data_IF_922548011362
#
_entry.id   IF_922548011362
#
_cell.length_a   1.000
_cell.length_b   1.000
_cell.length_c   1.000
_cell.angle_alpha   90.00
_cell.angle_beta   90.00
_cell.angle_gamma   90.00
#
_symmetry.space_group_name_H-M   'P 1'
#
loop_
_entity.id
_entity.type
_entity.pdbx_description
1 polymer ?
#
# COMPACT_ATOMS: atom_id res chain seq x y z
N UNK A 1 -17.18 -12.53 21.34
CA UNK A 1 -17.76 -11.75 21.06
C UNK A 1 -16.67 -10.64 20.04
N UNK A 2 -16.87 -10.25 19.20
CA UNK A 2 -16.44 -9.57 17.95
C UNK A 2 -15.47 -7.89 18.48
N UNK A 3 -14.22 -8.59 18.57
CA UNK A 3 -13.23 -7.04 19.16
C UNK A 3 -13.67 -5.58 18.16
N UNK A 4 -13.67 -4.31 19.28
CA UNK A 4 -14.23 -3.65 18.58
C UNK A 4 -12.95 -2.80 17.82
N UNK A 5 -13.89 -2.52 16.70
CA UNK A 5 -12.36 -1.91 15.97
C UNK A 5 -11.75 -0.70 16.40
N UNK A 6 -12.27 0.17 17.28
CA UNK A 6 -11.85 1.19 17.61
C UNK A 6 -10.82 1.17 18.89
N UNK A 7 -10.66 -0.06 19.34
CA UNK A 7 -9.79 0.02 20.43
C UNK A 7 -8.42 -1.00 19.93
N UNK A 8 -8.50 -1.97 18.65
CA UNK A 8 -7.13 -2.02 17.80
C UNK A 8 -6.82 -0.74 17.26
N UNK A 9 -7.52 -0.13 16.86
CA UNK A 9 -6.48 1.37 15.94
C UNK A 9 -5.81 2.41 17.47
N UNK A 10 -6.50 2.10 18.49
CA UNK A 10 -5.82 3.00 19.70
C UNK A 10 -4.72 2.28 20.33
N UNK A 11 -4.89 1.01 19.82
CA UNK A 11 -3.49 0.09 20.39
C UNK A 11 -2.54 0.06 19.20
N UNK A 12 -2.52 -0.02 17.77
CA UNK A 12 -1.70 0.34 16.90
C UNK A 12 -1.11 1.45 16.80
N UNK A 13 -2.01 2.89 17.33
CA UNK A 13 -1.52 3.98 17.71
C UNK A 13 -0.36 3.59 18.73
N UNK A 14 -0.20 3.61 19.48
CA UNK A 14 0.29 3.53 20.77
C UNK A 14 1.74 2.66 20.31
N UNK A 15 1.49 1.62 19.42
CA UNK A 15 2.74 0.90 18.98
C UNK A 15 3.72 1.69 17.94
N UNK A 16 2.87 2.31 17.12
CA UNK A 16 3.52 3.40 16.03
C UNK A 16 2.51 4.14 15.90
N UNK A 17 1.85 5.27 15.72
CA UNK A 17 1.07 6.56 14.85
C UNK A 17 1.33 6.27 13.61
N UNK A 18 2.18 6.02 12.87
CA UNK A 18 2.01 5.88 11.50
C UNK A 18 1.79 4.64 10.77
N UNK A 19 0.92 3.95 12.00
CA UNK A 19 0.36 2.36 11.51
C UNK A 19 -1.13 2.97 11.25
N UNK A 20 -1.70 2.66 9.81
CA UNK A 20 -2.73 2.86 9.85
C UNK A 20 -3.67 1.22 10.04
N UNK A 21 -4.69 1.14 10.02
CA UNK A 21 -6.75 0.44 10.39
C UNK A 21 -6.75 0.34 9.58
N UNK A 22 -6.49 -0.65 8.54
CA UNK A 22 -7.86 -1.09 7.54
C UNK A 22 -8.87 -1.97 7.27
N UNK A 23 -8.97 -2.88 7.99
CA UNK A 23 -10.14 -3.66 8.56
C UNK A 23 -9.59 -5.29 9.26
N UNK A 24 -10.61 -5.65 9.85
CA UNK A 24 -10.85 -6.95 10.46
C UNK A 24 -11.63 -7.70 9.93
N UNK A 25 -11.08 -9.06 9.65
CA UNK A 25 -12.04 -9.94 9.06
C UNK A 25 -11.83 -11.27 9.78
N UNK A 26 -12.99 -11.89 9.37
CA UNK A 26 -13.17 -13.37 10.55
C UNK A 26 -12.34 -14.72 9.06
N UNK A 27 -11.13 -15.10 9.13
CA UNK A 27 -10.57 -15.92 8.52
C UNK A 27 -10.84 -17.50 8.52
N UNK A 28 -12.25 -17.60 8.84
CA UNK A 28 -12.95 -19.41 8.77
C UNK A 28 -12.38 -19.88 10.18
N UNK A 29 -13.30 -20.31 10.45
CA UNK A 29 -13.43 -20.93 11.66
C UNK A 29 -13.11 -19.81 12.70
N UNK A 30 -12.51 -20.22 14.13
CA UNK A 30 -11.88 -18.70 15.43
C UNK A 30 -10.55 -18.19 14.56
N UNK A 31 -10.37 -17.71 13.49
CA UNK A 31 -9.31 -16.95 12.63
C UNK A 31 -9.76 -15.52 12.87
N UNK A 32 -9.03 -14.70 12.90
CA UNK A 32 -8.77 -13.20 12.99
C UNK A 32 -7.89 -12.95 11.90
N UNK A 33 -8.51 -12.11 10.86
CA UNK A 33 -7.51 -11.21 9.52
C UNK A 33 -6.97 -10.20 10.17
N UNK A 34 -5.99 -8.81 10.29
CA UNK A 34 -5.72 -8.14 10.76
C UNK A 34 -5.25 -7.11 9.70
N UNK A 35 -5.91 -6.69 8.83
CA UNK A 35 -5.42 -5.57 7.63
C UNK A 35 -4.78 -4.26 8.59
N UNK A 36 -3.31 -3.97 8.28
CA UNK A 36 -2.86 -2.67 8.65
C UNK A 36 -1.86 -2.03 7.48
N UNK A 37 -1.68 -1.61 7.40
CA UNK A 37 -0.39 -0.85 6.56
C UNK A 37 0.39 0.47 7.20
N UNK A 38 1.56 0.81 6.68
CA UNK A 38 2.43 1.50 7.02
C UNK A 38 3.26 2.28 6.59
N UNK A 39 3.83 3.61 6.45
CA UNK A 39 4.31 4.75 5.50
C UNK A 39 5.25 4.10 4.43
N UNK A 40 6.29 3.25 5.95
CA UNK A 40 7.56 2.87 5.50
C UNK A 40 7.66 1.37 4.96
N UNK A 41 6.54 0.90 4.69
CA UNK A 41 6.17 -0.44 4.28
C UNK A 41 5.73 -1.49 5.71
N UNK A 42 5.21 -2.22 5.26
CA UNK A 42 4.57 -3.19 6.67
C UNK A 42 6.07 -4.16 6.51
N UNK A 43 6.81 -4.37 7.76
CA UNK A 43 7.97 -5.50 7.86
C UNK A 43 7.44 -6.48 8.62
N UNK A 44 8.27 -7.45 8.45
CA UNK A 44 7.87 -8.86 9.41
C UNK A 44 8.12 -8.42 10.90
N UNK A 45 9.00 -7.45 11.39
CA UNK A 45 9.03 -7.03 12.83
C UNK A 45 8.05 -6.08 13.19
N UNK A 46 7.46 -5.62 12.09
CA UNK A 46 6.37 -4.84 12.29
C UNK A 46 4.78 -5.53 12.64
N UNK A 47 4.77 -6.68 12.04
CA UNK A 47 3.59 -7.57 12.10
C UNK A 47 4.08 -8.23 13.58
N UNK A 48 5.44 -8.50 13.77
CA UNK A 48 5.49 -9.24 14.86
C UNK A 48 4.96 -8.20 16.00
N UNK A 49 5.08 -7.36 16.70
CA UNK A 49 5.09 -5.81 16.95
C UNK A 49 3.69 -6.06 17.26
N UNK A 50 2.71 -6.18 16.45
CA UNK A 50 1.29 -5.37 16.21
C UNK A 50 0.50 -7.09 16.64
N UNK A 51 1.19 -8.06 16.44
CA UNK A 51 0.42 -9.08 17.26
C UNK A 51 1.03 -9.29 18.53
N UNK A 52 2.00 -9.21 19.05
CA UNK A 52 2.42 -9.32 20.55
C UNK A 52 1.59 -7.82 21.29
N UNK A 53 1.34 -6.57 20.59
CA UNK A 53 0.42 -6.43 21.35
C UNK A 53 -1.25 -6.68 21.50
N UNK A 54 -1.49 -7.21 20.37
CA UNK A 54 -3.06 -7.81 20.16
C UNK A 54 -2.84 -9.33 20.75
N UNK A 55 -2.20 -9.77 22.04
CA UNK A 55 -2.10 -11.30 22.41
C UNK A 55 -3.45 -11.52 22.97
N UNK A 56 -4.26 -10.68 23.66
CA UNK A 56 -5.60 -11.24 24.07
C UNK A 56 -6.53 -11.27 23.32
N UNK A 57 -6.25 -10.71 22.08
CA UNK A 57 -7.00 -11.56 20.66
C UNK A 57 -6.56 -12.88 20.23
N UNK A 58 -5.63 -13.08 20.72
CA UNK A 58 -5.32 -14.50 20.34
C UNK A 58 -5.15 -15.47 21.39
N UNK A 59 -5.74 -15.28 22.53
CA UNK A 59 -6.48 -16.13 23.19
C UNK A 59 -7.56 -17.32 23.32
N UNK A 60 -8.26 -16.29 22.15
CA UNK A 60 -9.50 -17.06 22.18
C UNK A 60 -9.18 -17.44 19.99
N UNK A 61 -8.79 -16.74 19.50
CA UNK A 61 -8.48 -16.69 18.15
C UNK A 61 -7.16 -16.81 17.47
N UNK A 62 -7.42 -17.64 15.97
CA UNK A 62 -5.78 -17.35 15.18
C UNK A 62 -5.56 -15.92 14.62
N UNK A 63 -4.89 -15.14 15.17
CA UNK A 63 -4.71 -13.63 14.63
C UNK A 63 -3.64 -13.82 12.94
N UNK A 64 -4.14 -13.33 11.90
CA UNK A 64 -3.20 -13.61 10.83
C UNK A 64 -2.62 -11.65 10.58
N UNK A 65 -1.80 -11.17 10.65
CA UNK A 65 -1.75 -9.63 10.29
C UNK A 65 -1.15 -9.52 8.94
N UNK A 66 -1.48 -8.90 8.03
CA UNK A 66 -1.68 -9.05 6.57
C UNK A 66 -1.05 -7.33 5.78
N UNK A 67 -0.16 -6.82 5.54
CA UNK A 67 -0.15 -5.84 4.51
C UNK A 67 -1.38 -5.86 3.53
N UNK A 68 -1.90 -4.90 2.81
CA UNK A 68 -2.74 -4.92 1.80
C UNK A 68 -1.37 -5.60 0.59
N UNK A 69 -1.48 -6.24 -0.12
CA UNK A 69 -0.17 -6.69 -0.76
C UNK A 69 0.33 -6.11 -2.11
N UNK A 70 0.60 -6.56 -2.87
CA UNK A 70 1.80 -5.46 -4.07
C UNK A 70 1.33 -4.59 -4.57
N UNK A 71 -0.15 -3.82 -4.11
CA UNK A 71 -0.82 -2.57 -4.68
C UNK A 71 -0.72 -1.59 -3.86
N UNK A 72 0.36 -1.05 -3.40
CA UNK A 72 0.38 -0.45 -2.38
C UNK A 72 0.19 1.02 -3.35
N UNK A 73 -1.05 1.68 -2.69
CA UNK A 73 -1.75 3.10 -3.19
C UNK A 73 -0.52 4.22 -3.47
N UNK A 74 -0.97 4.63 -4.27
CA UNK A 74 -0.05 6.20 -4.44
C UNK A 74 -0.62 7.30 -4.68
N UNK A 75 -1.15 7.82 -3.27
CA UNK A 75 -1.87 8.98 -3.63
C UNK A 75 -1.62 9.92 -3.11
N UNK A 76 -0.60 10.57 -2.41
CA UNK A 76 -0.03 11.82 -2.31
C UNK A 76 1.65 12.15 -2.71
N UNK A 77 1.72 12.83 -3.56
CA UNK A 77 3.23 13.32 -4.23
C UNK A 77 4.53 12.81 -3.45
N UNK A 78 4.19 13.06 -1.74
CA UNK A 78 5.49 12.36 -0.82
C UNK A 78 5.72 11.10 -1.27
N UNK A 79 4.69 10.53 -1.61
CA UNK A 79 4.67 8.46 -2.22
C UNK A 79 5.46 8.46 -3.12
N UNK A 80 5.33 9.59 -4.63
CA UNK A 80 6.19 9.54 -5.28
C UNK A 80 7.64 9.94 -5.55
N UNK A 81 7.35 10.47 -4.87
CA UNK A 81 9.01 11.16 -4.43
C UNK A 81 10.35 10.09 -3.12
N UNK A 82 9.22 9.27 -2.39
CA UNK A 82 9.60 8.38 -1.74
C UNK A 82 10.03 7.06 -2.45
N UNK A 83 9.92 7.03 -3.91
CA UNK A 83 9.54 5.61 -4.57
C UNK A 83 10.43 5.76 -5.85
N UNK A 84 11.07 7.01 -5.71
CA UNK A 84 11.78 7.33 -7.18
C UNK A 84 12.87 6.46 -7.21
N UNK A 85 12.77 6.08 -9.00
CA UNK A 85 13.30 4.50 -9.06
C UNK A 85 12.84 3.48 -9.43
N UNK A 86 11.42 3.16 -8.75
CA UNK A 86 10.64 2.09 -8.31
C UNK A 86 9.38 2.25 -9.44
N UNK A 87 9.32 0.78 -10.19
CA UNK A 87 7.64 0.65 -11.07
C UNK A 87 7.03 1.28 -10.69
N UNK A 88 6.04 2.12 -11.19
CA UNK A 88 4.37 2.27 -10.37
C UNK A 88 3.48 1.67 -11.56
N UNK A 89 2.49 2.26 -11.85
CA UNK A 89 1.38 1.88 -12.22
C UNK A 89 -0.01 3.01 -12.20
N UNK A 90 0.08 3.78 -13.20
CA UNK A 90 -0.88 4.82 -12.68
C UNK A 90 -2.12 5.22 -13.95
N UNK A 91 -3.10 5.10 -13.27
CA UNK A 91 -4.39 5.08 -13.91
C UNK A 91 -5.04 6.51 -14.00
N UNK A 92 -4.71 7.55 -15.19
CA UNK A 92 -5.66 9.03 -15.11
C UNK A 92 -7.08 8.58 -15.23
N UNK A 93 -8.28 9.56 -14.71
CA UNK A 93 -9.36 9.88 -15.01
C UNK A 93 -9.72 10.53 -16.21
N UNK A 94 -9.03 11.74 -17.07
CA UNK A 94 -8.70 12.04 -18.44
C UNK A 94 -8.01 11.21 -19.12
N UNK A 95 -7.40 10.89 -20.46
CA UNK A 95 -6.43 10.32 -21.10
C UNK A 95 -5.72 11.57 -21.27
N UNK A 96 -4.50 11.14 -20.82
CA UNK A 96 -3.13 11.91 -21.88
C UNK A 96 -2.68 11.19 -22.91
N UNK A 97 -2.12 12.21 -23.61
CA UNK A 97 -1.20 11.47 -25.24
C UNK A 97 -2.75 10.04 -25.58
N UNK A 98 -3.66 9.99 -25.34
CA UNK A 98 -4.80 8.85 -25.75
C UNK A 98 -4.67 7.58 -24.96
N UNK A 99 -4.19 7.58 -23.56
CA UNK A 99 -3.98 6.56 -22.98
C UNK A 99 -4.60 6.86 -21.67
N UNK A 100 -4.80 5.88 -20.60
CA UNK A 100 -5.04 6.33 -19.61
C UNK A 100 -4.68 5.54 -18.80
N UNK A 101 -4.21 4.48 -19.07
CA UNK A 101 -3.02 3.26 -17.95
C UNK A 101 -1.17 3.64 -18.27
N UNK A 102 -0.76 3.96 -17.50
CA UNK A 102 0.54 4.21 -17.58
C UNK A 102 1.79 3.71 -16.42
N UNK A 103 2.29 2.86 -17.04
CA UNK A 103 3.39 1.75 -16.35
C UNK A 103 4.57 2.07 -16.95
N UNK A 104 5.26 2.51 -15.42
CA UNK A 104 6.84 2.73 -16.03
C UNK A 104 7.52 3.23 -14.53
N UNK A 105 8.89 3.59 -14.49
CA UNK A 105 9.75 3.78 -13.78
C UNK A 105 9.30 5.24 -13.27
N UNK A 106 9.34 5.44 -12.35
CA UNK A 106 9.14 7.11 -10.98
C UNK A 106 10.47 7.79 -11.87
N UNK A 107 11.03 8.24 -12.53
CA UNK A 107 11.85 8.88 -12.87
C UNK A 107 11.55 10.39 -12.42
N UNK A 108 11.05 11.47 -11.75
CA UNK A 108 11.33 12.18 -11.10
C UNK A 108 9.55 12.31 -10.25
N UNK A 109 9.48 12.89 -9.34
CA UNK A 109 7.88 13.58 -8.57
C UNK A 109 8.36 15.15 -8.04
N UNK A 110 7.96 16.21 -8.91
CA UNK A 110 7.69 17.42 -8.63
C UNK A 110 6.49 17.51 -7.15
N UNK A 111 6.23 18.72 -7.37
CA UNK A 111 4.58 18.95 -6.29
C UNK A 111 3.50 18.86 -6.95
N UNK A 112 3.75 18.68 -8.31
CA UNK A 112 2.07 19.13 -8.71
C UNK A 112 2.20 17.61 -10.14
N UNK A 113 3.13 16.96 -10.18
CA UNK A 113 2.94 16.06 -11.16
C UNK A 113 4.11 15.07 -11.28
N UNK A 114 4.10 13.68 -11.54
CA UNK A 114 5.30 12.66 -11.76
C UNK A 114 5.53 11.92 -13.08
N UNK A 115 6.93 12.44 -12.87
CA UNK A 115 7.45 11.74 -14.43
C UNK A 115 7.23 10.13 -14.01
N UNK A 116 7.33 9.42 -15.16
CA UNK A 116 6.86 7.91 -15.46
C UNK A 116 7.48 7.83 -16.54
N UNK A 117 9.01 6.94 -16.71
CA UNK A 117 9.82 6.68 -17.68
C UNK A 117 9.00 5.05 -18.38
N UNK A 118 8.43 5.19 -19.54
CA UNK A 118 8.81 3.34 -20.55
C UNK A 118 9.19 3.34 -21.56
N UNK A 119 9.29 2.47 -21.86
CA UNK A 119 10.22 2.20 -23.34
C UNK A 119 10.49 3.26 -24.03
N UNK A 120 11.37 3.92 -22.97
CA UNK A 120 12.18 5.35 -23.65
C UNK A 120 11.95 6.36 -23.61
N UNK A 121 10.41 6.84 -23.30
CA UNK A 121 9.61 7.78 -23.36
C UNK A 121 9.13 8.12 -21.79
N UNK A 122 9.14 9.83 -21.58
CA UNK A 122 8.92 10.04 -20.77
C UNK A 122 7.39 10.20 -20.50
N UNK A 123 6.44 10.22 -19.92
CA UNK A 123 5.24 11.03 -19.51
C UNK A 123 4.59 11.77 -18.03
N UNK A 124 4.46 13.00 -18.17
CA UNK A 124 4.03 13.68 -16.82
C UNK A 124 2.84 13.70 -16.46
N UNK A 125 2.60 13.04 -15.46
CA UNK A 125 1.15 12.89 -14.95
C UNK A 125 0.79 13.73 -13.78
N UNK A 126 -0.05 15.02 -13.60
CA UNK A 126 -0.65 15.90 -12.37
C UNK A 126 -1.50 14.75 -11.97
N UNK A 127 -0.66 15.21 -10.85
CA UNK A 127 -1.30 14.37 -9.35
C UNK A 127 -2.94 14.57 -9.09
N UNK A 128 -3.87 15.55 -10.00
CA UNK A 128 -5.27 15.86 -9.95
C UNK A 128 -5.72 15.00 -10.58
N UNK A 129 -5.03 14.81 -12.05
CA UNK A 129 -5.67 13.45 -12.71
C UNK A 129 -5.37 11.85 -12.50
N UNK A 130 -5.07 11.90 -11.31
CA UNK A 130 -4.29 10.64 -11.07
C UNK A 130 -6.02 10.13 -10.55
N UNK A 131 -6.53 8.94 -10.84
CA UNK A 131 -7.86 8.19 -10.04
C UNK A 131 -7.31 6.97 -9.60
N UNK A 132 -5.87 6.13 -9.59
CA UNK A 132 -5.61 5.40 -8.99
C UNK A 132 -4.50 5.11 -9.14
N UNK A 133 -3.03 5.04 -8.44
CA UNK A 133 -1.67 4.12 -8.37
C UNK A 133 -1.47 3.65 -7.57
N UNK A 134 -0.50 2.88 -7.63
CA UNK A 134 0.34 1.67 -7.02
C UNK A 134 1.85 1.58 -7.47
N UNK A 135 2.28 1.11 -6.61
CA UNK A 135 3.75 0.34 -7.06
C UNK A 135 3.75 -0.75 -7.75
N UNK A 136 4.08 -1.06 -8.76
CA UNK A 136 4.29 -2.39 -9.29
C UNK A 136 5.61 -3.23 -8.47
N UNK A 137 5.73 -4.46 -7.63
CA UNK A 137 6.51 -5.12 -6.95
C UNK A 137 7.77 -5.68 -8.33
N UNK A 138 8.90 -5.22 -7.74
CA UNK A 138 10.16 -5.63 -8.59
C UNK A 138 10.16 -7.30 -8.70
N UNK A 139 9.07 -8.05 -9.31
CA UNK A 139 9.43 -9.46 -9.53
C UNK A 139 10.09 -9.78 -10.96
N UNK A 140 11.02 -10.02 -10.92
CA UNK A 140 11.69 -10.28 -12.16
C UNK A 140 10.51 -11.42 -12.90
N UNK A 141 9.75 -10.91 -13.36
CA UNK A 141 9.41 -11.83 -14.51
C UNK A 141 8.81 -11.15 -15.51
N UNK A 142 9.67 -11.44 -16.19
CA UNK A 142 9.73 -11.33 -17.74
C UNK A 142 9.10 -12.54 -18.29
N UNK A 143 7.46 -11.60 -18.46
CA UNK A 143 7.02 -12.46 -19.54
C UNK A 143 6.97 -13.89 -19.75
N UNK A 144 5.18 -14.20 -19.56
CA UNK A 144 4.95 -15.31 -20.40
C UNK A 144 5.83 -16.49 -21.15
N UNK A 145 5.51 -17.44 -21.12
CA UNK A 145 4.83 -18.49 -21.88
C UNK A 145 4.41 -19.50 -20.77
#
# INVERSE_FOLDING_TARGET
MKPDSTEIEQRLAGIDPEIEFLALEQAGGDSLRLFIDHPDGVTLELCQRVTSNLTDLLVEHSLEVSSPGPERPLTRPEHFVRFKGRRAKVRTVEPIEDRRNFTGTILEAEDQEVALGFDGREVRIPYGSVARSHLVPDTAEGAAK
#
